data_IF_723739373303
#
_entry.id   IF_723739373303
#
_cell.length_a   1.000
_cell.length_b   1.000
_cell.length_c   1.000
_cell.angle_alpha   90.00
_cell.angle_beta   90.00
_cell.angle_gamma   90.00
#
_symmetry.space_group_name_H-M   'P 1'
#
loop_
_entity.id
_entity.type
_entity.pdbx_description
1 polymer ?
#
# COMPACT_ATOMS: atom_id res chain seq x y z
N UNK A 1 -10.72 -1.93 -13.30
CA UNK A 1 -10.97 -0.97 -12.47
C UNK A 1 -10.19 0.34 -12.53
N UNK A 2 -10.63 1.09 -12.94
CA UNK A 2 -9.53 2.59 -12.97
C UNK A 2 -9.57 3.26 -12.06
N UNK A 3 -8.03 3.68 -11.91
CA UNK A 3 -7.79 5.24 -10.78
C UNK A 3 -8.09 6.18 -10.31
N UNK A 4 -9.85 6.45 -10.77
CA UNK A 4 -10.66 7.37 -10.46
C UNK A 4 -12.23 6.74 -10.23
N UNK A 5 -11.55 5.25 -9.50
CA UNK A 5 -13.54 4.29 -9.29
C UNK A 5 -13.94 4.02 -10.17
N UNK A 6 -14.26 4.09 -11.06
CA UNK A 6 -14.53 3.47 -12.44
C UNK A 6 -14.72 2.10 -12.63
N UNK A 7 -15.59 1.47 -12.65
CA UNK A 7 -15.70 -0.18 -12.99
C UNK A 7 -16.30 -0.56 -13.78
N UNK A 8 -15.87 -2.00 -14.33
CA UNK A 8 -17.17 -2.03 -15.05
C UNK A 8 -16.79 -3.95 -15.08
N UNK A 9 -17.94 -5.23 -14.55
CA UNK A 9 -17.75 -5.74 -14.39
C UNK A 9 -18.45 -6.84 -15.38
N UNK A 10 -17.79 -7.95 -15.84
CA UNK A 10 -18.50 -9.04 -16.86
C UNK A 10 -18.71 -10.15 -15.59
N UNK A 11 -19.84 -10.97 -15.64
CA UNK A 11 -20.38 -11.63 -15.02
C UNK A 11 -20.81 -12.89 -16.30
N UNK A 12 -19.92 -13.84 -15.92
CA UNK A 12 -20.03 -15.27 -16.69
C UNK A 12 -20.24 -16.24 -15.89
N UNK A 13 -21.98 -16.79 -16.22
CA UNK A 13 -22.03 -17.93 -15.11
C UNK A 13 -22.26 -17.42 -13.94
N UNK A 14 -21.77 -16.90 -13.19
CA UNK A 14 -21.28 -16.49 -11.96
C UNK A 14 -22.44 -15.36 -11.54
N UNK A 15 -22.75 -15.50 -9.57
CA UNK A 15 -23.32 -14.72 -8.96
C UNK A 15 -23.21 -13.43 -9.24
N UNK A 16 -24.68 -12.33 -9.10
CA UNK A 16 -24.01 -10.87 -9.49
C UNK A 16 -22.88 -10.01 -8.46
N UNK A 17 -22.53 -9.11 -8.64
CA UNK A 17 -21.16 -8.40 -7.61
C UNK A 17 -22.84 -7.65 -6.38
N UNK A 18 -22.40 -7.76 -5.48
CA UNK A 18 -22.33 -6.35 -4.57
C UNK A 18 -21.68 -5.29 -4.34
N UNK A 19 -22.28 -4.14 -4.40
CA UNK A 19 -21.39 -3.04 -3.76
C UNK A 19 -21.66 -2.66 -2.30
N UNK A 20 -20.91 -2.34 -1.45
CA UNK A 20 -21.00 -1.60 -0.22
C UNK A 20 -21.16 0.03 -0.86
N UNK A 21 -21.73 0.83 -0.47
CA UNK A 21 -21.84 2.27 -0.74
C UNK A 21 -22.85 2.85 0.31
N UNK A 22 -22.30 3.90 0.87
CA UNK A 22 -22.84 4.25 2.50
C UNK A 22 -22.79 3.40 3.27
N UNK A 23 -22.18 2.75 3.63
CA UNK A 23 -22.56 1.72 4.70
C UNK A 23 -23.59 0.75 4.78
N UNK A 24 -23.85 0.78 2.91
CA UNK A 24 -24.99 -0.45 2.71
C UNK A 24 -24.70 -1.21 1.71
N UNK A 25 -24.86 -2.76 1.60
CA UNK A 25 -24.66 -3.56 0.83
C UNK A 25 -25.87 -3.80 -0.40
N UNK A 26 -25.40 -3.63 -1.68
CA UNK A 26 -26.66 -3.78 -2.53
C UNK A 26 -26.36 -4.88 -3.43
N UNK A 27 -27.00 -5.93 -4.09
CA UNK A 27 -26.82 -6.43 -5.40
C UNK A 27 -26.99 -5.62 -6.39
N UNK A 28 -25.72 -5.10 -7.48
CA UNK A 28 -25.75 -5.08 -8.74
C UNK A 28 -26.15 -5.88 -9.23
N UNK A 29 -27.24 -5.64 -10.19
CA UNK A 29 -27.50 -6.23 -10.97
C UNK A 29 -26.80 -6.01 -12.56
N UNK A 30 -26.77 -7.33 -13.33
CA UNK A 30 -26.47 -7.45 -14.56
C UNK A 30 -27.39 -7.01 -15.61
N UNK A 31 -26.98 -6.29 -16.39
CA UNK A 31 -27.48 -5.84 -18.00
C UNK A 31 -27.14 -7.34 -19.00
N UNK A 32 -27.76 -8.68 -19.20
CA UNK A 32 -27.58 -9.39 -19.96
C UNK A 32 -27.50 -9.31 -21.34
N UNK A 33 -26.29 -8.79 -22.02
CA UNK A 33 -26.11 -8.98 -23.48
C UNK A 33 -26.36 -10.18 -24.37
N UNK A 34 -27.75 -10.49 -24.58
CA UNK A 34 -27.89 -11.70 -25.79
C UNK A 34 -27.30 -11.76 -27.24
N UNK A 35 -26.86 -10.83 -27.44
CA UNK A 35 -26.51 -10.42 -28.87
C UNK A 35 -24.40 -10.88 -28.24
N UNK A 36 -24.16 -11.28 -27.66
CA UNK A 36 -23.06 -12.20 -27.23
C UNK A 36 -23.04 -13.67 -27.71
N UNK A 37 -22.41 -14.04 -28.54
CA UNK A 37 -22.47 -15.67 -28.75
C UNK A 37 -22.59 -16.66 -26.97
N UNK A 38 -22.42 -15.90 -25.91
CA UNK A 38 -22.01 -16.56 -24.72
C UNK A 38 -23.41 -15.41 -23.57
N UNK A 39 -23.74 -15.71 -22.86
CA UNK A 39 -24.61 -14.74 -22.06
C UNK A 39 -23.82 -14.15 -21.04
N UNK A 40 -23.33 -13.22 -21.61
CA UNK A 40 -22.31 -12.12 -20.55
C UNK A 40 -23.31 -11.10 -19.58
N UNK A 41 -23.32 -10.74 -18.53
CA UNK A 41 -23.99 -10.20 -17.57
C UNK A 41 -22.75 -8.84 -17.99
N UNK A 42 -23.18 -7.50 -17.86
CA UNK A 42 -22.65 -6.11 -17.82
C UNK A 42 -23.25 -5.50 -16.21
N UNK A 43 -22.23 -4.95 -15.88
CA UNK A 43 -22.57 -3.73 -14.28
C UNK A 43 -21.28 -2.69 -14.62
N UNK A 44 -21.24 -1.57 -14.58
CA UNK A 44 -20.52 -0.37 -14.71
C UNK A 44 -20.71 0.64 -13.57
N UNK A 45 -20.25 1.23 -13.19
CA UNK A 45 -20.24 2.33 -12.06
C UNK A 45 -18.70 2.80 -11.09
N UNK A 46 -19.45 3.73 -10.28
CA UNK A 46 -18.23 4.37 -9.82
C UNK A 46 -17.96 4.14 -8.47
N UNK A 47 -16.78 3.97 -8.09
CA UNK A 47 -16.29 3.49 -6.30
C UNK A 47 -16.03 5.02 -5.86
N UNK A 48 -16.72 5.52 -4.59
CA UNK A 48 -16.45 6.71 -3.73
C UNK A 48 -15.21 5.93 -2.45
N UNK A 49 -14.79 7.09 -2.07
CA UNK A 49 -13.59 6.54 -1.01
C UNK A 49 -14.67 6.01 -0.01
N UNK A 50 -14.27 4.67 0.64
CA UNK A 50 -15.04 4.20 1.52
C UNK A 50 -15.90 2.91 1.03
N UNK A 51 -16.36 2.85 -0.21
CA UNK A 51 -17.12 2.51 -1.39
C UNK A 51 -16.25 0.80 -1.49
N UNK A 52 -17.10 -0.47 -1.74
CA UNK A 52 -16.34 -1.41 -1.88
C UNK A 52 -17.51 -2.51 -2.94
N UNK A 53 -16.59 -2.86 -3.72
CA UNK A 53 -17.11 -3.97 -4.61
C UNK A 53 -16.67 -5.38 -4.37
N UNK A 54 -17.36 -6.17 -4.23
CA UNK A 54 -17.62 -7.95 -3.55
C UNK A 54 -17.94 -8.39 -4.85
N UNK A 55 -17.23 -9.62 -5.38
CA UNK A 55 -17.15 -10.81 -6.43
C UNK A 55 -17.36 -11.93 -5.45
N UNK A 56 -17.79 -12.98 -6.02
CA UNK A 56 -18.42 -14.49 -5.85
C UNK A 56 -18.32 -15.17 -6.21
N UNK A 57 -17.79 -16.50 -5.96
CA UNK A 57 -17.64 -17.25 -6.92
C UNK A 57 -19.46 -18.39 -6.21
N UNK A 58 -20.10 -18.96 -7.18
CA UNK A 58 -21.06 -19.64 -6.98
C UNK A 58 -21.23 -20.79 -5.61
N UNK A 59 -19.91 -21.38 -5.77
CA UNK A 59 -19.95 -22.11 -4.11
C UNK A 59 -20.08 -20.83 -3.11
N UNK A 60 -20.23 -19.90 -3.19
CA UNK A 60 -20.93 -19.47 -2.53
C UNK A 60 -22.11 -19.06 -1.94
N UNK A 61 -22.82 -18.74 -3.14
CA UNK A 61 -24.23 -18.30 -3.41
C UNK A 61 -24.80 -19.66 -3.16
N UNK A 62 -24.05 -21.04 -3.34
CA UNK A 62 -25.12 -22.44 -3.67
C UNK A 62 -24.70 -22.86 -2.15
N UNK A 63 -23.94 -22.36 -1.15
CA UNK A 63 -23.79 -22.74 -0.02
C UNK A 63 -24.76 -23.05 1.05
N UNK A 64 -24.91 -23.84 1.47
CA UNK A 64 -25.94 -24.83 2.13
C UNK A 64 -27.15 -25.38 1.67
N UNK A 65 -27.21 -25.49 -0.15
CA UNK A 65 -28.22 -26.36 -0.82
C UNK A 65 -28.37 -27.86 -0.20
N UNK A 66 -29.47 -27.81 -0.54
CA UNK A 66 -30.29 -29.10 0.22
C UNK A 66 -30.03 -29.32 1.80
N UNK A 67 -29.06 -28.00 2.37
CA UNK A 67 -28.82 -28.25 3.96
C UNK A 67 -29.53 -27.56 4.31
N UNK A 68 -29.19 -26.41 5.31
CA UNK A 68 -29.65 -25.21 5.90
C UNK A 68 -30.64 -24.83 4.92
N UNK A 69 -30.92 -24.40 3.46
CA UNK A 69 -31.38 -23.75 2.72
C UNK A 69 -31.51 -24.78 1.02
N UNK A 70 -33.26 -25.05 0.89
CA UNK A 70 -33.43 -26.03 -0.24
C UNK A 70 -32.74 -25.43 -1.25
N UNK A 71 -32.50 -24.21 -1.90
CA UNK A 71 -31.95 -23.34 -3.29
C UNK A 71 -30.56 -23.05 -3.12
N UNK A 72 -29.84 -22.88 -1.81
CA UNK A 72 -28.58 -22.46 -1.18
C UNK A 72 -29.19 -20.85 -0.85
N UNK A 73 -27.93 -20.27 -0.17
CA UNK A 73 -28.32 -19.28 0.51
C UNK A 73 -28.69 -17.72 -0.40
N UNK A 74 -28.09 -17.71 -1.58
CA UNK A 74 -28.25 -16.98 -3.12
C UNK A 74 -27.55 -15.37 -2.28
N UNK A 75 -27.77 -14.76 -3.64
CA UNK A 75 -26.56 -13.52 -3.22
C UNK A 75 -27.17 -12.37 -2.22
N UNK A 76 -28.68 -12.52 -2.54
CA UNK A 76 -29.37 -11.71 -1.63
C UNK A 76 -29.23 -12.39 0.08
N UNK A 77 -29.28 -13.65 -0.04
CA UNK A 77 -29.12 -13.85 2.07
C UNK A 77 -27.55 -13.53 2.22
N UNK A 78 -26.78 -13.39 1.41
CA UNK A 78 -25.59 -13.18 1.33
C UNK A 78 -25.32 -11.17 1.47
N UNK A 79 -26.38 -10.73 0.49
CA UNK A 79 -26.33 -9.12 0.69
C UNK A 79 -26.74 -8.69 2.59
N UNK A 80 -27.52 -9.46 2.66
CA UNK A 80 -28.57 -9.35 4.25
C UNK A 80 -27.47 -10.30 5.04
N UNK A 81 -26.72 -10.96 5.18
CA UNK A 81 -25.45 -11.22 6.15
C UNK A 81 -24.76 -10.21 6.22
N UNK A 82 -24.38 -9.23 4.69
CA UNK A 82 -23.05 -8.68 4.78
C UNK A 82 -23.84 -7.22 5.44
N UNK A 83 -24.67 -6.87 5.31
CA UNK A 83 -25.38 -5.69 5.92
C UNK A 83 -25.87 -5.56 7.06
N UNK A 84 -25.61 -6.75 8.05
CA UNK A 84 -25.82 -7.08 9.43
C UNK A 84 -24.37 -7.31 10.12
N UNK A 85 -23.34 -7.64 9.13
CA UNK A 85 -21.88 -7.19 9.47
C UNK A 85 -21.36 -5.78 9.44
N UNK A 86 -21.68 -5.00 8.62
CA UNK A 86 -21.56 -3.89 8.70
C UNK A 86 -22.36 -3.29 9.89
N UNK A 87 -23.02 -3.20 9.96
CA UNK A 87 -24.19 -2.54 11.14
C UNK A 87 -23.20 -3.17 12.58
N UNK A 88 -22.29 -4.10 12.63
CA UNK A 88 -21.45 -4.24 14.29
C UNK A 88 -20.39 -3.41 13.57
N UNK A 89 -19.87 -2.74 12.69
CA UNK A 89 -18.79 -1.86 12.80
C UNK A 89 -17.74 -2.87 12.76
N UNK A 90 -17.98 -4.02 11.67
CA UNK A 90 -16.67 -4.95 11.51
C UNK A 90 -16.14 -4.51 10.60
N UNK A 91 -14.85 -4.64 10.23
CA UNK A 91 -13.76 -4.04 9.47
C UNK A 91 -14.25 -4.83 7.89
N UNK A 92 -14.34 -3.67 6.49
CA UNK A 92 -14.94 -4.72 5.74
C UNK A 92 -13.51 -5.65 5.31
N UNK A 93 -12.72 -5.62 5.45
CA UNK A 93 -11.39 -6.48 4.77
C UNK A 93 -11.98 -7.61 5.75
N UNK A 94 -12.56 -7.86 7.04
CA UNK A 94 -12.73 -9.10 7.89
C UNK A 94 -14.07 -9.60 7.08
N UNK A 95 -14.67 -8.89 5.95
CA UNK A 95 -16.10 -9.78 5.71
C UNK A 95 -15.83 -10.83 4.54
N UNK A 96 -14.28 -11.21 4.05
CA UNK A 96 -14.18 -12.20 3.39
C UNK A 96 -14.36 -13.20 4.41
N UNK A 97 -13.08 -13.44 4.94
CA UNK A 97 -13.23 -14.31 6.31
C UNK A 97 -15.04 -14.81 6.68
N UNK A 98 -15.55 -13.27 7.34
CA UNK A 98 -16.69 -13.86 7.77
C UNK A 98 -17.73 -14.65 7.05
N UNK A 99 -17.77 -14.28 5.63
CA UNK A 99 -18.73 -14.65 4.51
C UNK A 99 -18.06 -16.35 4.33
N UNK A 100 -16.89 -16.08 4.20
CA UNK A 100 -16.41 -17.99 4.32
C UNK A 100 -16.69 -18.40 5.33
N UNK A 101 -16.66 -18.58 6.58
CA UNK A 101 -16.84 -19.06 8.00
C UNK A 101 -18.56 -19.34 7.49
N UNK A 102 -19.48 -18.45 7.28
CA UNK A 102 -20.61 -18.34 7.40
C UNK A 102 -21.06 -19.21 6.27
N UNK A 103 -20.14 -19.36 4.81
CA UNK A 103 -20.68 -20.22 3.92
C UNK A 103 -20.23 -21.57 4.47
N UNK A 104 -19.16 -22.08 5.35
CA UNK A 104 -18.75 -23.35 5.92
C UNK A 104 -19.90 -23.71 6.70
N UNK A 105 -20.44 -22.93 7.43
CA UNK A 105 -21.09 -22.99 8.71
C UNK A 105 -22.89 -23.42 8.20
N UNK A 106 -23.06 -22.96 7.11
CA UNK A 106 -24.65 -23.08 6.38
C UNK A 106 -24.52 -24.66 5.79
N UNK A 107 -23.19 -25.19 5.04
CA UNK A 107 -23.00 -26.59 4.51
C UNK A 107 -22.52 -27.40 5.51
N UNK A 108 -22.72 -27.43 6.46
CA UNK A 108 -22.24 -28.34 8.03
C UNK A 108 -20.59 -28.60 8.21
N UNK A 109 -20.30 -26.96 8.52
CA UNK A 109 -18.68 -27.02 8.42
C UNK A 109 -17.37 -27.46 7.22
N UNK A 110 -18.17 -27.26 6.31
CA UNK A 110 -17.12 -27.78 5.53
C UNK A 110 -17.62 -26.93 3.45
N UNK A 111 -16.93 -26.63 3.25
CA UNK A 111 -16.91 -26.14 1.61
C UNK A 111 -17.54 -27.61 0.70
N UNK A 112 -18.34 -27.30 0.03
CA UNK A 112 -18.93 -28.41 -0.70
C UNK A 112 -18.70 -27.99 -2.15
N UNK A 113 -18.43 -26.90 -2.62
CA UNK A 113 -17.72 -26.54 -4.05
C UNK A 113 -16.77 -25.42 -3.68
N UNK A 114 -15.70 -25.34 -4.68
CA UNK A 114 -14.72 -24.39 -4.66
C UNK A 114 -15.35 -22.77 -4.79
N UNK A 115 -14.61 -22.59 -3.65
CA UNK A 115 -15.91 -21.04 -2.86
C UNK A 115 -14.83 -19.99 -2.99
N UNK A 116 -14.88 -18.96 -3.64
CA UNK A 116 -13.99 -17.21 -4.01
C UNK A 116 -14.66 -16.62 -3.26
N UNK A 117 -14.09 -15.20 -2.52
CA UNK A 117 -14.79 -14.42 -2.47
C UNK A 117 -13.62 -13.38 -2.63
N UNK A 118 -14.21 -12.22 -3.49
CA UNK A 118 -12.74 -11.04 -3.50
C UNK A 118 -13.39 -9.84 -3.47
N UNK A 119 -13.11 -9.16 -2.82
CA UNK A 119 -13.49 -7.53 -2.10
C UNK A 119 -12.26 -6.81 -2.48
N UNK A 120 -12.91 -5.56 -3.15
CA UNK A 120 -12.04 -4.71 -3.81
C UNK A 120 -13.11 -3.20 -3.19
N UNK A 121 -11.79 -2.34 -2.25
CA UNK A 121 -11.95 -1.37 -1.69
C UNK A 121 -11.45 -0.57 -1.92
N UNK A 122 -12.22 0.98 -2.42
CA UNK A 122 -11.48 2.00 -2.97
C UNK A 122 -11.68 3.11 -1.99
N UNK A 123 -10.11 3.70 -1.36
CA UNK A 123 -9.46 4.10 -0.45
C UNK A 123 -8.59 5.52 -0.84
N UNK A 124 -8.52 6.05 0.55
CA UNK A 124 -7.32 6.92 0.14
C UNK A 124 -6.07 6.77 0.05
N UNK A 125 -5.23 6.65 -0.35
CA UNK A 125 -3.81 6.37 -0.93
C UNK A 125 -3.00 6.78 0.28
N UNK A 126 -2.57 6.07 0.83
CA UNK A 126 -0.94 6.00 1.68
C UNK A 126 -0.10 6.78 1.41
N UNK A 127 0.41 7.45 1.56
CA UNK A 127 1.50 8.72 0.67
C UNK A 127 2.75 8.32 1.94
N UNK A 128 4.22 8.37 1.11
CA UNK A 128 5.15 8.44 2.21
C UNK A 128 6.14 9.33 0.83
N UNK A 129 6.74 10.47 1.65
CA UNK A 129 7.59 11.30 0.96
C UNK A 129 8.90 11.17 1.78
N UNK A 130 9.80 10.96 0.91
CA UNK A 130 11.29 10.51 1.92
C UNK A 130 12.03 11.85 0.79
N UNK A 131 12.55 12.24 2.41
CA UNK A 131 13.57 13.71 1.64
C UNK A 131 15.43 12.88 1.44
N UNK A 132 15.68 13.06 0.57
CA UNK A 132 16.87 12.38 0.73
C UNK A 132 18.26 13.55 -0.14
N UNK A 133 18.85 14.24 0.76
CA UNK A 133 20.12 15.42 -0.39
C UNK A 133 19.45 16.54 -0.01
N UNK A 134 20.73 17.48 0.29
CA UNK A 134 20.17 18.66 0.59
C UNK A 134 20.11 19.70 -0.46
N UNK A 135 19.07 20.78 -0.59
CA UNK A 135 19.06 21.60 -2.29
C UNK A 135 20.43 22.01 -2.16
N UNK A 136 20.40 22.27 -3.70
CA UNK A 136 21.75 23.14 -3.92
C UNK A 136 21.82 24.51 -3.73
N UNK A 137 20.72 25.43 -2.89
CA UNK A 137 21.10 26.73 -2.36
C UNK A 137 19.99 26.47 -1.13
N UNK A 138 21.09 27.22 -0.03
CA UNK A 138 20.96 27.10 1.33
C UNK A 138 19.14 28.18 1.80
N UNK A 139 19.34 29.25 0.48
CA UNK A 139 18.19 30.31 0.43
C UNK A 139 16.93 29.33 0.33
N UNK A 140 16.93 28.11 -0.11
CA UNK A 140 15.57 27.65 -0.49
C UNK A 140 15.26 26.25 0.48
N UNK A 141 16.36 25.99 1.59
CA UNK A 141 16.11 25.42 2.97
C UNK A 141 15.04 25.15 3.03
N UNK A 142 14.45 26.50 3.67
CA UNK A 142 12.99 26.30 4.48
C UNK A 142 11.71 26.37 3.70
N UNK A 143 12.00 26.78 2.25
CA UNK A 143 10.84 26.65 1.57
C UNK A 143 10.60 24.97 1.23
N UNK A 144 11.73 24.52 0.66
CA UNK A 144 12.19 23.18 0.79
C UNK A 144 11.71 22.12 1.91
N UNK A 145 11.94 22.52 3.00
CA UNK A 145 11.17 21.54 3.90
C UNK A 145 10.20 21.99 4.84
N UNK A 146 10.08 23.44 4.76
CA UNK A 146 8.04 23.58 4.58
C UNK A 146 7.09 22.69 3.75
N UNK A 147 7.64 22.82 2.50
CA UNK A 147 6.87 22.03 1.67
C UNK A 147 6.72 20.46 1.93
N UNK A 148 7.82 19.56 2.06
CA UNK A 148 8.07 18.49 2.98
C UNK A 148 7.00 18.24 4.14
N UNK A 149 7.27 19.27 4.90
CA UNK A 149 6.08 19.21 6.49
C UNK A 149 4.65 18.99 6.02
N UNK A 150 4.04 19.68 4.94
CA UNK A 150 3.21 20.08 4.71
C UNK A 150 2.82 19.27 3.41
N UNK A 151 3.34 18.28 3.21
CA UNK A 151 3.05 16.96 2.17
C UNK A 151 2.05 16.29 3.20
N UNK A 152 1.19 15.83 2.94
CA UNK A 152 0.21 14.89 3.54
C UNK A 152 0.60 13.39 3.34
N UNK A 153 1.37 12.67 4.89
CA UNK A 153 1.72 11.00 4.58
C UNK A 153 2.48 11.09 5.75
N UNK A 154 3.41 9.90 5.34
CA UNK A 154 4.66 9.40 6.51
C UNK A 154 5.87 10.28 5.77
N UNK A 155 6.61 11.11 6.99
CA UNK A 155 7.80 11.76 6.52
C UNK A 155 9.13 10.85 6.69
N UNK A 156 10.15 10.57 5.75
CA UNK A 156 11.22 9.64 6.00
C UNK A 156 12.79 10.80 5.72
N UNK A 157 13.46 10.79 6.19
CA UNK A 157 15.14 11.33 6.05
C UNK A 157 15.49 10.69 5.91
N UNK A 158 16.61 10.64 4.57
CA UNK A 158 17.78 9.35 4.14
C UNK A 158 18.89 10.91 3.84
N UNK A 159 19.76 11.21 5.09
CA UNK A 159 21.12 11.63 5.20
C UNK A 159 21.26 13.37 5.82
N UNK A 160 22.39 12.71 6.43
CA UNK A 160 22.61 13.28 7.75
C UNK A 160 22.92 15.24 7.50
N UNK A 161 23.21 15.49 5.84
CA UNK A 161 23.15 16.79 5.75
C UNK A 161 21.55 17.46 5.65
N UNK A 162 20.86 16.17 5.09
CA UNK A 162 19.55 16.99 5.04
C UNK A 162 18.68 16.50 6.27
N UNK A 163 19.07 15.89 6.87
CA UNK A 163 18.43 16.28 8.34
C UNK A 163 19.33 17.15 9.49
N UNK A 164 20.22 17.74 9.02
CA UNK A 164 20.73 19.01 9.93
C UNK A 164 19.88 20.18 9.81
N UNK A 165 19.46 20.23 7.99
CA UNK A 165 18.39 21.27 7.50
C UNK A 165 17.24 20.81 7.85
N UNK A 166 16.43 20.17 7.88
CA UNK A 166 15.14 19.71 8.30
C UNK A 166 15.25 19.80 10.25
N UNK A 167 16.37 19.71 10.65
CA UNK A 167 16.05 19.72 12.27
C UNK A 167 16.21 21.65 12.50
N UNK A 168 17.20 22.66 11.74
CA UNK A 168 17.10 23.58 11.84
C UNK A 168 16.13 24.07 11.41
N UNK A 169 15.27 23.94 10.21
CA UNK A 169 13.77 24.51 9.81
C UNK A 169 13.06 24.43 11.27
N UNK A 170 13.05 23.24 11.66
CA UNK A 170 11.78 23.14 12.71
C UNK A 170 12.04 23.23 13.61
N UNK A 171 13.17 23.76 14.23
CA UNK A 171 13.80 24.27 15.40
C UNK A 171 13.38 23.01 16.69
N UNK A 172 13.81 22.07 16.03
CA UNK A 172 13.58 20.46 16.89
C UNK A 172 15.21 20.29 16.99
N UNK A 173 15.44 19.25 18.13
CA UNK A 173 16.32 19.27 17.97
C UNK A 173 16.67 16.85 17.69
N UNK A 174 18.05 16.67 17.16
CA UNK A 174 18.13 15.07 16.36
C UNK A 174 18.36 14.64 18.09
N UNK A 175 17.86 13.38 18.37
CA UNK A 175 18.12 12.72 18.92
C UNK A 175 18.87 11.40 18.23
N UNK A 176 19.74 11.02 18.96
CA UNK A 176 20.45 9.69 18.38
C UNK A 176 20.46 8.40 18.87
N UNK A 177 19.43 7.39 18.14
CA UNK A 177 18.88 6.21 18.73
C UNK A 177 19.56 5.12 18.83
N UNK A 178 20.58 4.64 17.60
CA UNK A 178 21.13 3.55 17.70
C UNK A 178 22.28 3.72 16.60
N UNK A 179 23.36 3.67 17.20
CA UNK A 179 24.75 3.21 15.86
C UNK A 179 24.79 1.80 15.53
N UNK A 180 25.51 2.50 14.23
CA UNK A 180 25.80 1.10 13.42
C UNK A 180 27.22 0.14 13.97
N UNK A 181 27.29 0.30 14.81
CA UNK A 181 28.57 -0.54 15.76
C UNK A 181 27.30 -1.47 16.40
N UNK A 182 26.20 -1.42 16.68
CA UNK A 182 25.68 -2.42 17.36
C UNK A 182 24.77 -3.96 16.80
N UNK A 183 24.51 -3.35 15.05
CA UNK A 183 24.31 -4.84 14.19
C UNK A 183 25.33 -4.20 12.74
N UNK A 184 26.14 -5.37 12.81
CA UNK A 184 27.16 -5.10 11.52
C UNK A 184 26.45 -4.51 10.41
N UNK A 185 26.87 -3.47 9.65
CA UNK A 185 26.31 -2.95 8.86
C UNK A 185 25.12 -2.24 8.74
N UNK A 186 24.43 -1.95 9.81
CA UNK A 186 22.91 -1.10 9.94
C UNK A 186 23.58 0.02 9.44
N UNK A 187 22.94 1.39 8.96
CA UNK A 187 22.66 2.68 9.21
C UNK A 187 22.65 3.32 10.79
N UNK A 188 23.14 3.82 10.92
CA UNK A 188 22.39 4.72 11.97
C UNK A 188 21.45 5.27 11.72
N UNK A 189 20.49 5.30 12.99
CA UNK A 189 19.63 5.64 13.22
C UNK A 189 19.04 6.88 14.10
N UNK A 190 18.66 7.99 13.74
CA UNK A 190 17.97 8.99 14.42
C UNK A 190 16.53 9.44 14.57
N UNK A 191 16.10 9.99 15.57
CA UNK A 191 14.82 10.71 15.86
C UNK A 191 14.53 12.12 16.06
N UNK A 192 13.51 12.61 15.40
CA UNK A 192 13.24 13.76 15.67
C UNK A 192 12.00 14.17 15.48
N UNK A 193 11.10 15.18 16.06
CA UNK A 193 9.34 15.19 16.26
C UNK A 193 9.16 15.71 15.07
N UNK A 194 8.43 14.98 14.64
CA UNK A 194 7.54 15.02 13.54
C UNK A 194 8.05 14.16 12.37
N UNK A 195 9.08 13.95 11.98
CA UNK A 195 9.14 13.02 11.11
C UNK A 195 9.00 11.08 11.48
N UNK A 196 8.59 10.20 10.62
CA UNK A 196 8.23 8.92 10.84
C UNK A 196 9.79 7.86 10.91
N UNK A 197 11.08 8.35 10.14
CA UNK A 197 12.10 8.08 10.41
C UNK A 197 13.09 8.55 9.18
N UNK A 198 14.29 8.23 10.17
CA UNK A 198 15.59 9.17 9.95
C UNK A 198 16.71 7.99 9.89
N UNK A 199 17.25 8.36 8.99
CA UNK A 199 18.95 7.36 9.09
C UNK A 199 19.96 8.59 8.03
N UNK A 200 20.85 7.40 7.14
CA UNK A 200 21.46 7.74 6.62
C UNK A 200 21.39 7.88 5.29
N UNK A 201 22.50 8.27 4.49
CA UNK A 201 22.11 9.03 2.95
C UNK A 201 21.74 8.06 1.68
N UNK A 202 22.72 8.04 1.26
CA UNK A 202 23.17 6.68 -0.08
C UNK A 202 23.91 5.18 0.68
N UNK A 203 23.92 5.11 1.82
CA UNK A 203 23.95 4.08 2.47
C UNK A 203 22.79 3.20 2.67
N UNK A 204 21.71 4.16 3.47
CA UNK A 204 20.49 3.79 3.81
C UNK A 204 19.91 3.25 2.24
N UNK A 205 20.19 3.85 1.26
CA UNK A 205 19.44 3.75 0.11
C UNK A 205 19.80 2.46 -0.52
N UNK A 206 21.13 1.89 -0.40
CA UNK A 206 21.98 1.10 -1.25
C UNK A 206 21.44 -0.16 -0.44
N UNK A 207 21.35 -0.27 1.25
CA UNK A 207 21.05 -1.58 1.70
C UNK A 207 19.52 -1.61 1.36
N UNK A 208 18.30 -0.67 1.61
CA UNK A 208 17.45 -1.13 1.28
C UNK A 208 16.96 -1.41 -0.41
N UNK A 209 18.16 -0.81 -1.61
CA UNK A 209 17.91 -1.37 -3.11
C UNK A 209 18.01 -2.76 -2.74
N UNK A 210 18.92 -3.52 -2.02
CA UNK A 210 19.00 -4.40 -2.13
C UNK A 210 18.76 -5.86 -1.67
N UNK A 211 17.29 -5.03 -0.10
CA UNK A 211 16.73 -6.07 0.09
C UNK A 211 15.04 -6.13 -0.46
N UNK A 212 14.53 -4.73 -0.84
CA UNK A 212 13.94 -4.32 -1.69
C UNK A 212 13.28 -4.73 -2.80
N UNK A 213 12.52 -6.24 -2.32
CA UNK A 213 11.59 -6.62 -3.26
C UNK A 213 11.30 -8.74 -2.57
N UNK A 214 12.45 -8.80 -1.66
CA UNK A 214 11.98 -9.63 -0.39
C UNK A 214 10.88 -9.59 0.21
N UNK A 215 9.93 -10.78 0.26
CA UNK A 215 8.50 -10.91 1.09
C UNK A 215 8.99 -10.12 2.86
N UNK A 216 7.90 -9.43 2.62
CA UNK A 216 7.58 -8.62 4.10
C UNK A 216 7.75 -9.31 4.85
N UNK A 217 7.64 -10.82 5.16
CA UNK A 217 7.71 -11.77 6.41
C UNK A 217 8.96 -12.21 6.89
N UNK A 218 10.43 -11.75 6.07
CA UNK A 218 11.72 -11.79 6.13
C UNK A 218 12.13 -11.12 7.23
N UNK A 219 11.40 -9.60 7.17
CA UNK A 219 11.70 -8.69 7.59
C UNK A 219 11.23 -8.90 9.41
N UNK A 220 12.39 -9.48 10.20
CA UNK A 220 12.02 -10.07 11.54
C UNK A 220 12.90 -8.47 12.57
N UNK A 221 13.92 -8.21 12.14
CA UNK A 221 14.83 -7.64 12.91
C UNK A 221 14.18 -6.08 13.21
N UNK A 222 13.46 -5.99 12.61
CA UNK A 222 12.74 -4.18 12.16
C UNK A 222 13.96 -3.33 11.92
N UNK A 223 15.14 -3.18 11.87
CA UNK A 223 15.84 -2.67 11.15
C UNK A 223 15.84 -1.51 10.37
N UNK A 224 16.47 -0.08 10.98
CA UNK A 224 15.61 1.46 9.72
C UNK A 224 16.08 0.73 8.40
N UNK A 225 16.73 -0.18 8.08
CA UNK A 225 16.54 -0.60 6.72
C UNK A 225 14.83 -1.53 6.25
N UNK A 226 14.94 -2.24 7.20
CA UNK A 226 13.59 -3.32 6.83
C UNK A 226 12.87 -2.27 7.01
N UNK A 227 12.40 -1.43 8.08
CA UNK A 227 11.32 -0.73 8.25
C UNK A 227 10.97 0.49 7.02
N UNK A 228 11.83 0.98 6.48
CA UNK A 228 11.78 1.64 5.59
C UNK A 228 11.31 0.78 4.13
N UNK A 229 11.76 -0.52 4.20
CA UNK A 229 11.20 -0.98 3.32
C UNK A 229 9.48 -1.71 3.56
N UNK A 230 9.39 -1.60 4.94
CA UNK A 230 7.85 -1.64 5.32
C UNK A 230 7.07 -0.57 5.06
N UNK A 231 7.96 0.64 5.08
CA UNK A 231 6.95 1.77 4.76
C UNK A 231 6.59 1.93 3.45
N UNK A 232 7.49 1.05 2.25
CA UNK A 232 7.46 1.24 1.03
C UNK A 232 6.28 0.39 0.85
N UNK A 233 6.44 -1.12 1.12
CA UNK A 233 5.21 -2.09 1.12
C UNK A 233 3.65 -1.20 1.23
N UNK A 234 3.87 -0.72 2.47
CA UNK A 234 2.35 -0.29 3.17
C UNK A 234 1.99 1.32 2.21
N UNK A 235 2.43 1.67 1.70
CA UNK A 235 2.59 3.16 0.90
C UNK A 235 1.96 2.36 -0.50
N UNK A 236 0.89 2.85 -1.07
CA UNK A 236 0.50 3.49 -2.29
C UNK A 236 1.26 4.41 -3.15
N UNK A 237 1.79 5.81 -2.74
CA UNK A 237 2.69 7.27 -3.27
C UNK A 237 3.63 7.04 -2.70
N UNK A 238 4.86 7.45 -3.22
CA UNK A 238 6.11 7.96 -2.82
C UNK A 238 6.59 8.85 -3.52
N UNK A 239 6.60 9.39 -2.92
CA UNK A 239 7.43 11.24 -3.37
C UNK A 239 9.11 11.37 -2.69
N UNK A 240 9.90 10.88 -3.85
CA UNK A 240 10.84 11.26 -3.43
C UNK A 240 11.11 12.48 -3.92
N UNK A 241 11.74 13.43 -2.78
CA UNK A 241 12.05 14.75 -2.59
C UNK A 241 13.61 14.36 -3.07
N UNK A 242 14.48 14.70 -3.82
CA UNK A 242 15.73 14.65 -4.56
C UNK A 242 16.34 15.84 -4.45
N UNK A 243 17.78 16.40 -3.24
CA UNK A 243 18.56 17.34 -3.47
C UNK A 243 19.55 17.04 -4.19
N UNK A 244 19.78 17.57 -5.33
CA UNK A 244 21.00 17.77 -6.23
C UNK A 244 22.27 18.49 -5.48
N UNK A 245 22.72 18.62 -4.33
CA UNK A 245 23.98 18.88 -3.70
C UNK A 245 24.49 18.01 -4.12
N UNK A 246 26.14 17.76 -4.35
CA UNK A 246 26.70 16.57 -5.06
C UNK A 246 27.52 17.13 -3.54
N UNK A 247 27.45 15.30 -3.49
CA UNK A 247 28.59 14.90 -2.08
C UNK A 247 29.69 14.69 -2.86
N UNK A 248 30.93 14.92 -2.68
CA UNK A 248 32.55 14.81 -3.11
C UNK A 248 32.43 13.52 -2.44
N UNK A 249 32.04 12.62 -0.88
CA UNK A 249 32.26 11.53 -0.68
C UNK A 249 31.81 10.41 -1.43
N UNK A 250 30.90 10.28 -2.42
CA UNK A 250 30.30 9.81 -2.97
C UNK A 250 31.20 9.49 -4.36
N UNK A 251 32.00 10.14 -4.61
CA UNK A 251 33.05 9.49 -6.12
C UNK A 251 34.36 9.00 -5.34
N UNK A 252 34.38 8.65 -4.03
CA UNK A 252 35.76 8.62 -3.64
C UNK A 252 35.71 6.51 -3.62
N UNK A 253 36.99 5.98 -3.79
CA UNK A 253 37.24 4.47 -4.30
C UNK A 253 36.89 3.96 -3.10
N UNK A 254 36.60 4.56 -1.95
CA UNK A 254 36.23 3.28 -1.24
C UNK A 254 34.62 2.90 -1.24
N UNK A 255 34.25 4.20 -1.63
CA UNK A 255 32.69 4.20 -1.87
C UNK A 255 32.41 2.96 -2.83
N UNK A 256 33.33 2.98 -3.90
CA UNK A 256 33.17 1.74 -5.11
C UNK A 256 33.76 0.47 -4.34
N UNK A 257 34.29 0.46 -3.40
CA UNK A 257 34.97 -0.97 -2.92
C UNK A 257 33.75 -1.54 -2.09
N UNK A 258 32.92 -0.91 -1.65
CA UNK A 258 31.73 -1.05 -0.65
C UNK A 258 30.57 -1.83 -1.71
N UNK A 259 30.93 -1.45 -2.80
CA UNK A 259 29.46 -1.88 -3.57
C UNK A 259 28.52 -0.38 -4.14
N UNK A 260 28.60 0.77 -2.89
CA UNK A 260 27.62 1.50 -3.15
C UNK A 260 27.56 2.53 -4.39
N UNK A 261 26.31 2.74 -4.90
CA UNK A 261 25.85 3.28 -5.60
C UNK A 261 25.63 4.71 -5.67
N UNK A 262 25.98 5.70 -5.98
CA UNK A 262 25.65 7.31 -5.58
C UNK A 262 23.81 7.58 -5.43
N UNK A 263 23.25 8.32 -4.89
CA UNK A 263 22.43 8.75 -4.53
C UNK A 263 21.22 8.61 -5.81
N UNK A 264 21.83 9.66 -6.83
CA UNK A 264 20.92 9.24 -7.78
C UNK A 264 20.61 8.20 -8.49
N UNK A 265 21.51 7.26 -8.85
CA UNK A 265 21.41 5.96 -9.57
C UNK A 265 20.55 5.25 -8.80
N UNK A 266 21.00 5.10 -7.23
CA UNK A 266 20.55 3.97 -6.42
C UNK A 266 18.77 3.91 -6.29
N UNK A 267 18.18 5.63 -6.28
CA UNK A 267 17.01 6.08 -6.68
C UNK A 267 16.44 5.62 -7.64
N UNK A 268 17.22 5.91 -9.19
CA UNK A 268 16.83 5.20 -10.20
C UNK A 268 16.02 3.69 -10.07
N UNK A 269 17.04 2.88 -9.70
CA UNK A 269 16.83 1.58 -9.33
C UNK A 269 15.84 1.23 -7.75
N UNK A 270 15.58 2.23 -7.06
CA UNK A 270 14.90 1.79 -5.93
C UNK A 270 13.07 1.94 -6.52
N UNK A 271 12.98 3.14 -8.00
CA UNK A 271 12.10 4.02 -7.90
C UNK A 271 11.78 3.01 -8.96
N UNK A 272 12.56 2.13 -9.91
CA UNK A 272 12.25 1.11 -10.96
C UNK A 272 11.28 0.03 -10.01
N UNK A 273 11.87 -0.74 -8.94
CA UNK A 273 11.42 -1.81 -8.44
C UNK A 273 9.81 -1.56 -7.53
N UNK A 274 9.55 -0.13 -7.46
CA UNK A 274 8.89 0.27 -6.76
C UNK A 274 7.48 0.53 -7.57
N UNK A 275 8.01 0.68 -8.94
CA UNK A 275 6.81 0.96 -10.00
C UNK A 275 6.49 -0.58 -10.10
N UNK A 276 7.27 -1.59 -10.65
CA UNK A 276 7.03 -2.56 -11.22
C UNK A 276 6.42 -3.60 -9.70
N UNK A 277 6.34 -3.12 -8.71
CA UNK A 277 5.50 -3.34 -7.56
C UNK A 277 4.03 -2.79 -7.78
N UNK A 278 3.84 -1.88 -8.80
CA UNK A 278 2.27 -1.59 -8.64
C UNK A 278 2.18 0.07 -8.12
N UNK A 279 3.83 0.94 -7.19
CA UNK A 279 3.25 1.97 -6.62
C UNK A 279 3.46 2.61 -7.71
N UNK A 280 2.81 3.60 -6.96
CA UNK A 280 2.99 5.41 -7.86
C UNK A 280 4.34 5.97 -7.29
N UNK A 281 5.16 6.01 -7.97
CA UNK A 281 6.47 6.85 -7.72
C UNK A 281 6.58 8.36 -8.76
N UNK A 282 6.58 9.27 -7.75
CA UNK A 282 7.01 10.47 -8.07
C UNK A 282 8.59 10.94 -7.82
N UNK A 283 8.89 11.80 -8.79
CA UNK A 283 10.46 12.22 -8.03
C UNK A 283 10.69 13.98 -8.68
N UNK A 284 11.03 14.48 -7.10
CA UNK A 284 10.97 15.67 -7.17
C UNK A 284 12.34 16.45 -7.21
N UNK A 285 13.13 17.00 -8.12
CA UNK A 285 14.49 17.40 -8.10
C UNK A 285 14.56 18.69 -7.61
N UNK A 286 15.47 19.24 -6.40
CA UNK A 286 15.65 20.54 -5.64
C UNK A 286 17.10 20.70 -5.19
#
# INVERSE_FOLDING_TARGET
IMNNGHFTVFVYENPDPVVIKNGYAMRLKTEVNEEALEVVGETSGVLDVGDSLLLFSDGVTQAGLGQSYPLGIGIDGITEYINRKILQHDKIISLCEQVMDKTAKISGGKYVDDTTIAIITCREARKLNVFTGPPVSRERDKEIVEKFLKTQGKHAVCGSTTLEIVAREMGEKVNFITSAMSLFGTPPEYEINGIDLVSEGAIMLNQVNNILGEPKEKFLEMTVVERLCLLFYESDVILFMIGNAINEAHGTLKFKQLGLMPRQTVLKHISKKLREMGKLVIEENY
#
